data_IF_017174710680
#
_entry.id   IF_017174710680
#
_cell.length_a   1.000
_cell.length_b   1.000
_cell.length_c   1.000
_cell.angle_alpha   90.00
_cell.angle_beta   90.00
_cell.angle_gamma   90.00
#
_symmetry.space_group_name_H-M   'P 1'
#
loop_
_entity.id
_entity.type
_entity.pdbx_description
1 polymer ?
#
# COMPACT_ATOMS: atom_id res chain seq x y z
N UNK A 1 -12.05 64.51 45.22
CA UNK A 1 -10.93 64.02 44.20
C UNK A 1 -10.36 62.67 44.11
N UNK A 2 -9.94 62.26 45.74
CA UNK A 2 -9.48 60.45 45.54
C UNK A 2 -10.61 59.53 44.90
N UNK A 3 -11.91 59.65 45.08
CA UNK A 3 -12.59 58.66 44.64
C UNK A 3 -12.72 58.53 43.15
N UNK A 4 -12.90 59.95 42.43
CA UNK A 4 -12.59 59.83 41.00
C UNK A 4 -11.59 59.11 40.42
N UNK A 5 -10.38 59.80 40.92
CA UNK A 5 -8.90 59.18 40.81
C UNK A 5 -8.41 57.62 40.54
N UNK A 6 -9.46 56.92 41.48
CA UNK A 6 -9.79 55.73 41.90
C UNK A 6 -10.33 55.19 40.51
N UNK A 7 -11.50 55.97 40.13
CA UNK A 7 -12.45 55.44 39.05
C UNK A 7 -11.79 55.82 37.87
N UNK A 8 -10.85 56.53 37.19
CA UNK A 8 -10.26 56.89 36.40
C UNK A 8 -9.17 56.22 36.04
N UNK A 9 -8.48 55.35 37.28
CA UNK A 9 -7.37 54.54 37.54
C UNK A 9 -7.69 52.71 36.80
N UNK A 10 -8.99 52.64 37.33
CA UNK A 10 -9.74 50.96 37.65
C UNK A 10 -10.45 51.42 35.07
N UNK A 11 -11.05 53.07 35.18
CA UNK A 11 -10.86 52.26 33.81
C UNK A 11 -10.47 52.47 33.03
N UNK A 12 -8.87 53.02 33.25
CA UNK A 12 -8.02 52.76 32.24
C UNK A 12 -7.33 51.56 32.47
N UNK A 13 -7.12 50.50 32.86
CA UNK A 13 -6.77 49.37 33.81
C UNK A 13 -7.92 48.26 32.66
N UNK A 14 -8.87 48.73 32.87
CA UNK A 14 -9.87 48.08 32.50
C UNK A 14 -9.33 47.90 30.64
N UNK A 15 -9.64 48.88 30.18
CA UNK A 15 -9.30 50.00 28.54
C UNK A 15 -8.11 49.29 27.91
N UNK A 16 -6.53 49.08 28.66
CA UNK A 16 -5.46 48.37 28.40
C UNK A 16 -5.96 47.13 28.57
N UNK A 17 -6.98 46.14 29.12
CA UNK A 17 -7.03 45.08 29.23
C UNK A 17 -7.51 44.31 27.99
N UNK A 18 -8.71 45.51 27.63
CA UNK A 18 -9.68 45.16 26.22
C UNK A 18 -8.93 45.14 24.91
N UNK A 19 -7.47 46.22 24.49
CA UNK A 19 -6.63 46.14 23.66
C UNK A 19 -5.77 44.89 23.00
N UNK A 20 -5.77 43.49 23.79
CA UNK A 20 -5.07 42.36 23.50
C UNK A 20 -5.77 42.06 21.95
N UNK A 21 -5.97 42.61 21.03
CA UNK A 21 -5.67 42.06 19.85
C UNK A 21 -4.66 41.41 19.13
N UNK A 22 -3.93 39.95 19.68
CA UNK A 22 -2.71 39.77 18.86
C UNK A 22 -3.58 39.29 17.73
N UNK A 23 -3.09 39.89 16.05
CA UNK A 23 -2.51 39.59 15.27
C UNK A 23 -1.47 38.26 15.16
N UNK A 24 -2.01 37.08 15.02
CA UNK A 24 -0.96 36.44 14.94
C UNK A 24 -1.03 35.95 13.70
N UNK A 25 0.02 36.76 12.71
CA UNK A 25 0.45 36.37 11.36
C UNK A 25 0.73 35.17 11.92
N UNK A 26 -0.04 33.80 11.64
CA UNK A 26 0.53 32.53 11.25
C UNK A 26 1.31 32.48 9.68
N UNK A 27 2.46 32.66 9.45
CA UNK A 27 3.40 32.06 9.11
C UNK A 27 3.21 30.64 8.89
N UNK A 28 2.70 30.19 7.86
CA UNK A 28 2.67 28.91 7.73
C UNK A 28 4.07 28.82 6.49
N UNK A 29 5.01 28.43 7.42
CA UNK A 29 6.13 27.90 6.92
C UNK A 29 5.98 26.22 6.26
N UNK A 30 5.35 26.07 5.36
CA UNK A 30 5.53 24.63 4.54
C UNK A 30 6.76 24.17 4.41
N UNK A 31 7.11 23.01 5.49
CA UNK A 31 8.04 22.52 5.36
C UNK A 31 8.64 22.13 3.65
N UNK A 32 9.83 22.44 3.96
CA UNK A 32 10.26 21.83 2.74
C UNK A 32 9.88 20.38 1.81
N UNK A 33 9.67 20.15 0.34
CA UNK A 33 9.57 19.12 -0.23
C UNK A 33 10.44 17.36 0.43
N UNK A 34 11.90 18.46 1.49
CA UNK A 34 13.03 17.29 1.65
C UNK A 34 12.48 16.38 3.15
N UNK A 35 11.63 17.65 3.54
CA UNK A 35 11.47 17.16 5.04
C UNK A 35 10.01 16.70 4.86
N UNK A 36 9.05 16.61 4.42
CA UNK A 36 7.87 16.25 4.23
C UNK A 36 7.62 14.82 2.93
N UNK A 37 7.11 13.90 3.73
CA UNK A 37 6.56 12.52 2.87
C UNK A 37 5.46 12.71 1.82
N UNK A 38 5.56 13.75 0.90
CA UNK A 38 4.64 14.05 -0.08
C UNK A 38 3.82 12.88 -0.66
N UNK A 39 2.92 12.97 -1.28
CA UNK A 39 2.05 11.45 -1.82
C UNK A 39 2.88 11.18 -3.56
N UNK A 40 3.40 10.88 -3.61
CA UNK A 40 4.38 10.46 -4.98
C UNK A 40 5.53 10.88 -4.96
N UNK A 41 6.18 11.25 -3.92
CA UNK A 41 7.51 11.55 -3.78
C UNK A 41 8.24 10.13 -3.80
N UNK A 42 9.75 9.85 -4.15
CA UNK A 42 10.45 8.61 -4.48
C UNK A 42 10.28 7.91 -2.94
N UNK A 43 10.73 8.44 -2.23
CA UNK A 43 10.35 7.68 -0.68
C UNK A 43 8.91 7.15 -0.65
N UNK A 44 7.99 7.65 -0.54
CA UNK A 44 6.68 7.27 -0.29
C UNK A 44 6.49 6.12 -1.82
N UNK A 45 7.20 5.71 -3.07
CA UNK A 45 6.67 5.32 -3.99
C UNK A 45 7.86 4.15 -3.46
N UNK A 46 8.61 3.68 -3.00
CA UNK A 46 9.66 2.82 -2.64
C UNK A 46 8.57 2.29 -0.97
N UNK A 47 8.34 2.88 -0.20
CA UNK A 47 7.23 2.23 0.87
C UNK A 47 6.29 1.49 0.58
N UNK A 48 5.92 2.16 -0.65
CA UNK A 48 4.47 1.16 -1.76
C UNK A 48 5.15 0.06 -1.71
N UNK A 49 6.26 0.13 -2.73
CA UNK A 49 6.81 -1.31 -3.52
C UNK A 49 6.87 -1.72 -2.45
N UNK A 50 8.02 -2.35 -1.62
CA UNK A 50 8.27 -2.40 -0.29
C UNK A 50 6.86 -3.34 0.49
N UNK A 51 5.52 -2.97 0.47
CA UNK A 51 4.11 -3.51 0.78
C UNK A 51 3.37 -4.14 0.22
N UNK A 52 3.68 -4.11 -1.49
CA UNK A 52 3.01 -4.05 -3.15
C UNK A 52 3.15 -6.05 -2.20
N UNK A 53 2.45 -6.46 -2.91
CA UNK A 53 2.00 -7.65 -2.87
C UNK A 53 2.61 -8.12 -4.11
N UNK A 54 4.08 -9.57 -3.30
CA UNK A 54 4.87 -10.07 -4.66
C UNK A 54 4.14 -11.29 -5.01
N UNK A 55 3.78 -11.53 -6.43
CA UNK A 55 3.12 -11.92 -7.39
C UNK A 55 3.62 -13.34 -7.40
N UNK A 56 5.33 -13.25 -8.02
CA UNK A 56 6.41 -14.01 -8.26
C UNK A 56 6.51 -15.40 -7.93
N UNK A 57 5.65 -15.62 -6.97
CA UNK A 57 6.22 -17.24 -5.68
C UNK A 57 5.65 -17.99 -6.57
N UNK A 58 4.29 -18.11 -7.55
CA UNK A 58 4.03 -18.99 -8.59
C UNK A 58 3.51 -18.27 -9.88
N UNK A 59 4.68 -17.60 -10.42
CA UNK A 59 4.94 -17.52 -11.64
C UNK A 59 5.03 -18.60 -12.61
N UNK A 60 5.17 -20.07 -11.95
CA UNK A 60 5.58 -21.39 -12.78
C UNK A 60 3.84 -21.43 -13.24
N UNK A 61 2.56 -21.16 -12.87
CA UNK A 61 1.41 -21.06 -12.82
C UNK A 61 0.83 -21.05 -14.11
N UNK A 62 1.23 -19.21 -13.73
CA UNK A 62 0.15 -18.24 -14.74
C UNK A 62 1.52 -17.42 -15.56
N UNK A 63 2.52 -17.30 -15.28
CA UNK A 63 3.55 -16.24 -15.74
C UNK A 63 3.55 -14.69 -15.57
N UNK A 64 3.09 -14.53 -14.12
CA UNK A 64 2.79 -13.45 -13.89
C UNK A 64 3.53 -13.06 -12.38
N UNK A 65 3.90 -12.45 -12.30
CA UNK A 65 4.28 -11.55 -11.07
C UNK A 65 3.56 -9.85 -10.33
N UNK A 66 2.64 -9.95 -11.22
CA UNK A 66 1.80 -8.87 -10.50
C UNK A 66 0.71 -9.46 -9.74
N UNK A 67 0.07 -10.84 -10.14
CA UNK A 67 -0.66 -11.45 -9.29
C UNK A 67 -0.49 -12.85 -8.69
N UNK A 68 -1.08 -13.12 -7.65
CA UNK A 68 -1.24 -14.36 -6.76
C UNK A 68 -2.48 -15.13 -7.14
N UNK A 69 -2.01 -16.43 -7.55
CA UNK A 69 -2.72 -17.02 -7.50
C UNK A 69 -3.67 -17.65 -6.07
N UNK A 70 -4.83 -17.45 -5.65
CA UNK A 70 -5.27 -18.20 -4.51
C UNK A 70 -5.09 -19.63 -4.66
N UNK A 71 -4.80 -20.40 -4.02
CA UNK A 71 -4.76 -21.81 -3.80
C UNK A 71 -5.93 -22.09 -2.79
N UNK A 72 -5.99 -23.62 -3.14
CA UNK A 72 -5.96 -24.58 -4.13
C UNK A 72 -6.58 -23.94 -5.38
N UNK A 73 -5.88 -24.72 -6.05
CA UNK A 73 -6.41 -24.82 -7.52
C UNK A 73 -5.78 -26.07 -8.57
N UNK A 74 -6.97 -26.44 -9.37
CA UNK A 74 -6.71 -27.98 -9.92
C UNK A 74 -6.40 -27.20 -11.73
N UNK A 75 -5.41 -27.72 -11.86
CA UNK A 75 -4.62 -27.73 -13.00
C UNK A 75 -4.60 -29.19 -14.29
N UNK A 76 -4.40 -28.82 -15.24
CA UNK A 76 -4.45 -30.29 -16.29
C UNK A 76 -2.88 -29.68 -17.08
N UNK A 77 -1.83 -30.83 -17.08
CA UNK A 77 -0.72 -30.92 -18.11
C UNK A 77 -0.73 -32.07 -18.84
N UNK A 78 -0.64 -31.98 -20.18
CA UNK A 78 -1.08 -33.12 -21.03
C UNK A 78 -2.42 -33.85 -20.60
N UNK A 79 -1.97 -35.13 -20.33
CA UNK A 79 -2.98 -36.12 -19.55
C UNK A 79 -3.73 -36.16 -18.45
N UNK A 80 -2.35 -35.48 -17.73
CA UNK A 80 -2.52 -35.48 -15.69
C UNK A 80 -3.38 -34.18 -15.54
N UNK A 81 -4.46 -34.42 -14.58
CA UNK A 81 -4.62 -33.25 -13.56
C UNK A 81 -4.08 -33.64 -12.03
N UNK A 82 -3.83 -32.51 -11.85
CA UNK A 82 -3.80 -32.46 -10.45
C UNK A 82 -4.07 -31.58 -9.53
N UNK A 83 -3.79 -31.26 -8.62
CA UNK A 83 -4.20 -30.19 -7.77
C UNK A 83 -2.94 -29.60 -7.02
N UNK A 84 -2.86 -28.00 -6.94
CA UNK A 84 -2.23 -27.39 -6.18
C UNK A 84 -2.30 -26.87 -5.14
N UNK A 85 -2.14 -27.54 -3.82
CA UNK A 85 -2.51 -27.18 -2.88
C UNK A 85 -1.70 -25.69 -1.77
N UNK A 86 -0.89 -25.73 -2.17
CA UNK A 86 0.32 -25.26 -1.75
C UNK A 86 1.88 -24.74 -2.66
N UNK A 87 2.18 -23.83 -2.10
CA UNK A 87 3.59 -23.54 -3.02
C UNK A 87 4.65 -24.59 -3.07
N UNK A 88 4.59 -25.35 -1.94
CA UNK A 88 5.58 -26.33 -2.12
C UNK A 88 5.07 -27.68 -3.08
N UNK A 89 3.77 -27.21 -3.44
CA UNK A 89 3.36 -28.48 -4.54
C UNK A 89 3.56 -28.21 -5.63
N UNK A 90 4.23 -27.24 -6.08
CA UNK A 90 4.76 -26.28 -7.34
C UNK A 90 6.00 -27.27 -7.99
N UNK A 91 6.74 -28.34 -7.50
CA UNK A 91 7.94 -28.85 -8.09
C UNK A 91 6.96 -30.40 -8.92
N UNK A 92 6.00 -30.51 -8.42
CA UNK A 92 5.24 -31.76 -9.35
C UNK A 92 4.62 -30.87 -10.79
N UNK A 93 4.50 -29.46 -10.71
CA UNK A 93 4.45 -28.75 -12.03
C UNK A 93 5.50 -28.78 -12.82
N UNK A 94 6.81 -28.38 -12.21
CA UNK A 94 7.92 -28.44 -13.04
C UNK A 94 8.37 -29.74 -13.29
N UNK A 95 7.95 -31.21 -12.82
CA UNK A 95 8.30 -32.07 -12.89
C UNK A 95 7.45 -32.55 -14.15
N UNK A 96 6.12 -32.54 -14.34
CA UNK A 96 5.51 -32.63 -15.17
C UNK A 96 5.87 -31.53 -17.04
N UNK A 97 6.31 -30.26 -16.60
CA UNK A 97 6.18 -29.69 -17.99
C UNK A 97 7.93 -29.88 -18.40
N UNK A 98 9.05 -30.65 -17.26
CA UNK A 98 9.88 -31.53 -17.90
C UNK A 98 10.21 -32.58 -18.90
N UNK A 99 8.80 -33.17 -18.90
CA UNK A 99 8.68 -34.24 -19.89
C UNK A 99 8.73 -33.98 -21.24
N UNK A 100 9.56 -34.59 -21.59
CA UNK A 100 9.75 -34.48 -23.54
C UNK A 100 8.32 -35.07 -24.25
N UNK A 101 7.81 -35.65 -23.47
CA UNK A 101 6.95 -36.36 -23.96
C UNK A 101 5.44 -35.55 -24.32
N UNK A 102 5.32 -33.88 -23.40
CA UNK A 102 4.37 -33.67 -22.72
C UNK A 102 5.00 -31.91 -23.19
N UNK A 103 4.16 -31.49 -24.49
CA UNK A 103 5.11 -30.32 -24.73
C UNK A 103 3.89 -29.10 -24.87
N UNK A 104 2.79 -29.29 -23.72
CA UNK A 104 1.53 -28.73 -23.64
C UNK A 104 1.63 -27.77 -22.38
N UNK A 105 0.76 -26.92 -22.41
CA UNK A 105 0.58 -25.90 -21.30
C UNK A 105 -0.08 -26.11 -20.13
N UNK A 106 0.24 -25.51 -19.09
CA UNK A 106 -0.59 -25.51 -18.07
C UNK A 106 -2.31 -24.93 -18.41
N UNK A 107 -3.20 -26.00 -18.30
CA UNK A 107 -4.51 -25.90 -18.19
C UNK A 107 -5.24 -25.69 -16.78
N UNK A 108 -5.87 -24.66 -16.46
CA UNK A 108 -6.50 -24.04 -15.25
C UNK A 108 -7.97 -24.64 -15.14
N UNK A 109 -8.13 -25.43 -14.34
CA UNK A 109 -10.25 -25.52 -14.19
C UNK A 109 -10.76 -24.22 -13.28
N UNK A 110 -10.95 -23.39 -14.47
CA UNK A 110 -11.61 -22.62 -13.97
C UNK A 110 -13.13 -22.58 -13.09
N UNK A 111 -13.93 -21.70 -12.21
CA UNK A 111 -13.03 -20.48 -12.14
C UNK A 111 -11.90 -20.59 -10.50
N UNK A 112 -10.85 -19.42 -10.80
CA UNK A 112 -9.61 -19.27 -9.87
C UNK A 112 -10.31 -17.78 -9.27
N UNK A 113 -9.00 -18.06 -8.20
CA UNK A 113 -9.52 -16.47 -7.76
C UNK A 113 -7.54 -16.01 -7.70
N UNK A 114 -7.65 -14.54 -7.71
CA UNK A 114 -5.75 -14.00 -7.96
C UNK A 114 -6.35 -12.87 -6.90
N UNK A 115 -4.97 -12.58 -6.39
CA UNK A 115 -4.59 -11.67 -5.26
C UNK A 115 -3.72 -10.74 -6.42
N UNK A 116 -4.33 -9.41 -6.27
CA UNK A 116 -3.44 -8.36 -6.76
C UNK A 116 -2.51 -7.84 -6.04
N UNK A 117 -1.72 -7.04 -6.83
CA UNK A 117 -0.28 -6.11 -5.63
C UNK A 117 -1.19 -5.13 -4.45
N UNK A 118 -1.89 -4.82 -4.40
CA UNK A 118 -2.72 -3.93 -3.49
C UNK A 118 -3.79 -4.97 -2.64
N UNK A 119 -3.24 -6.08 -2.73
CA UNK A 119 -4.35 -7.40 -1.71
C UNK A 119 -5.62 -7.41 -1.68
N UNK A 120 -6.38 -7.06 -3.50
CA UNK A 120 -7.34 -7.11 -3.64
C UNK A 120 -7.85 -8.57 -4.25
N UNK A 121 -8.86 -8.76 -4.32
CA UNK A 121 -9.16 -10.34 -5.16
C UNK A 121 -9.87 -10.36 -5.98
N UNK A 122 -10.08 -11.00 -7.17
CA UNK A 122 -10.93 -11.15 -8.34
C UNK A 122 -10.98 -12.60 -8.64
N UNK A 123 -12.03 -13.23 -9.02
CA UNK A 123 -12.69 -14.13 -10.17
C UNK A 123 -12.35 -13.97 -10.63
N UNK A 124 -11.94 -15.06 -11.86
CA UNK A 124 -11.13 -15.62 -12.76
C UNK A 124 -12.04 -16.34 -13.25
N UNK A 125 -12.78 -16.15 -14.75
CA UNK A 125 -13.81 -17.48 -14.98
C UNK A 125 -13.48 -18.17 -16.16
N UNK A 126 -12.41 -17.59 -16.96
CA UNK A 126 -11.58 -18.71 -17.77
C UNK A 126 -10.33 -17.92 -18.52
N UNK A 127 -9.47 -18.51 -19.54
CA UNK A 127 -8.23 -18.33 -19.36
C UNK A 127 -8.04 -17.00 -20.32
N UNK A 128 -9.22 -16.57 -21.19
CA UNK A 128 -9.02 -15.16 -21.24
C UNK A 128 -9.33 -13.85 -20.89
N UNK A 129 -9.82 -13.76 -19.65
CA UNK A 129 -10.16 -13.21 -18.20
C UNK A 129 -7.89 -13.17 -17.68
N UNK A 130 -7.57 -14.28 -17.77
CA UNK A 130 -6.31 -14.49 -17.24
C UNK A 130 -5.18 -13.99 -17.85
N UNK A 131 -5.42 -14.81 -19.05
CA UNK A 131 -4.75 -13.73 -20.01
C UNK A 131 -4.39 -12.23 -20.22
N UNK A 132 -5.77 -11.35 -20.00
CA UNK A 132 -6.08 -9.79 -20.32
C UNK A 132 -5.00 -9.56 -19.01
N UNK A 133 -5.15 -10.27 -17.49
CA UNK A 133 -4.29 -9.38 -16.45
C UNK A 133 -2.72 -9.72 -16.31
N UNK A 134 -2.32 -10.96 -17.22
CA UNK A 134 -1.03 -11.18 -17.66
C UNK A 134 -0.49 -10.38 -18.50
N UNK A 135 -1.11 -10.10 -19.46
CA UNK A 135 -0.61 -8.52 -20.20
C UNK A 135 -0.51 -7.41 -19.84
N UNK A 136 -1.59 -7.04 -18.89
CA UNK A 136 -1.47 -5.54 -18.43
C UNK A 136 -0.35 -5.89 -17.46
N UNK A 137 0.31 -6.47 -16.58
CA UNK A 137 1.03 -6.71 -15.55
C UNK A 137 2.23 -6.86 -16.08
N UNK A 138 2.46 -6.44 -17.34
CA UNK A 138 4.03 -6.58 -18.05
C UNK A 138 4.42 -4.92 -18.14
N UNK A 139 3.26 -4.02 -17.73
CA UNK A 139 3.98 -2.61 -18.28
C UNK A 139 3.62 -2.08 -15.89
N UNK A 140 3.94 -3.36 -15.07
CA UNK A 140 3.60 -2.67 -13.79
C UNK A 140 5.42 -2.13 -13.14
N UNK A 141 5.59 -1.79 -12.13
CA UNK A 141 6.72 -1.25 -11.67
C UNK A 141 7.04 -2.47 -10.89
N UNK A 142 8.32 -2.90 -10.87
CA UNK A 142 9.11 -4.21 -10.01
C UNK A 142 8.92 -3.79 -8.20
N UNK A 143 8.33 -4.67 -7.67
CA UNK A 143 8.22 -4.83 -6.32
C UNK A 143 9.67 -4.71 -5.62
N UNK A 144 9.68 -4.59 -4.38
CA UNK A 144 10.77 -4.80 -3.43
C UNK A 144 10.99 -5.40 -2.45
N UNK A 145 11.42 -7.04 -2.75
CA UNK A 145 11.45 -8.02 -2.19
C UNK A 145 12.40 -7.87 -1.11
N UNK A 146 13.50 -7.55 -1.11
CA UNK A 146 15.01 -7.51 -0.40
C UNK A 146 14.75 -6.87 1.09
N UNK A 147 13.47 -5.91 1.13
CA UNK A 147 13.23 -4.98 2.51
C UNK A 147 12.10 -4.84 3.02
N UNK A 148 12.01 -5.03 3.90
CA UNK A 148 10.18 -4.98 4.84
C UNK A 148 10.38 -4.22 5.90
N UNK A 149 9.31 -3.78 6.35
CA UNK A 149 8.88 -3.27 7.52
C UNK A 149 8.93 -4.00 8.52
N UNK A 150 9.63 -3.66 10.20
CA UNK A 150 8.98 -4.00 11.02
C UNK A 150 8.46 -2.81 12.06
N UNK A 151 7.13 -3.94 11.93
CA UNK A 151 6.00 -3.54 12.21
C UNK A 151 6.05 -3.62 14.20
N UNK A 152 5.20 -2.63 14.52
CA UNK A 152 4.72 -1.52 14.51
C UNK A 152 5.51 -0.39 13.76
N UNK A 153 4.96 0.48 13.03
CA UNK A 153 5.64 1.77 12.49
C UNK A 153 4.79 2.75 13.14
N UNK A 154 5.22 4.25 13.84
CA UNK A 154 4.55 5.23 14.17
C UNK A 154 5.48 6.31 13.29
N UNK A 155 4.33 7.34 12.62
CA UNK A 155 4.63 8.69 12.66
C UNK A 155 3.87 10.00 12.92
N UNK A 156 4.55 10.83 12.77
CA UNK A 156 3.70 11.96 13.19
C UNK A 156 3.34 12.49 12.02
N UNK A 157 1.73 12.88 11.82
CA UNK A 157 1.36 13.56 10.85
C UNK A 157 1.09 15.39 11.44
N UNK A 158 1.52 16.24 10.91
CA UNK A 158 0.78 17.73 11.22
C UNK A 158 -0.19 18.11 10.64
N UNK A 159 -1.11 18.37 10.94
CA UNK A 159 -2.53 18.98 10.80
C UNK A 159 -2.26 20.60 10.66
N UNK A 160 -2.00 21.30 9.22
CA UNK A 160 -1.56 22.39 9.30
C UNK A 160 -3.19 23.69 9.29
N UNK A 161 -4.14 22.92 9.78
CA UNK A 161 -5.72 23.50 9.75
C UNK A 161 -5.78 23.97 11.09
N UNK A 162 -5.43 23.05 12.27
CA UNK A 162 -5.59 22.89 13.54
C UNK A 162 -4.21 22.63 14.49
N UNK A 163 -3.18 23.09 13.75
CA UNK A 163 -1.48 23.28 14.16
C UNK A 163 -1.42 22.03 15.36
N UNK A 164 -1.94 20.96 14.80
CA UNK A 164 -1.48 19.69 16.03
C UNK A 164 -1.21 18.71 15.68
N UNK A 165 -0.17 18.01 16.29
CA UNK A 165 0.43 16.86 15.80
C UNK A 165 -0.09 15.95 16.30
N UNK A 166 -0.31 14.67 15.59
CA UNK A 166 -1.06 13.68 15.53
C UNK A 166 0.16 12.31 15.84
N UNK A 167 -0.14 11.09 16.33
CA UNK A 167 0.83 10.23 16.35
C UNK A 167 0.07 8.66 15.33
N UNK A 168 0.24 8.47 14.71
CA UNK A 168 -0.32 7.04 14.11
C UNK A 168 0.61 6.42 14.27
N UNK A 169 -0.33 4.88 14.08
CA UNK A 169 0.70 3.92 14.68
C UNK A 169 0.09 3.10 13.47
N UNK A 170 1.24 2.07 13.03
CA UNK A 170 0.68 1.21 11.80
C UNK A 170 1.12 -0.33 12.44
N UNK A 171 0.31 -1.15 12.90
CA UNK A 171 0.41 -2.54 13.06
C UNK A 171 0.59 -3.63 12.17
N UNK A 172 1.17 -5.00 12.29
CA UNK A 172 0.90 -5.91 11.06
C UNK A 172 -0.17 -5.79 11.17
#
# INVERSE_FOLDING_TARGET
>A
MKSLFKLTLTFLVFAVLTFSCQDEEVIIENPSEEEVIQPGSSLSNLMRMTVTNDGAQDNLLDNSSCTEIVLPVTITISETTITINSLDDLWMVAELLNNPAGNDGIEFTFPITVTFGNYTQIVIENQDQLNSIVEECLTEPEVIECVDFVYPISFSIYNTDFQVIDTVQINS
#
